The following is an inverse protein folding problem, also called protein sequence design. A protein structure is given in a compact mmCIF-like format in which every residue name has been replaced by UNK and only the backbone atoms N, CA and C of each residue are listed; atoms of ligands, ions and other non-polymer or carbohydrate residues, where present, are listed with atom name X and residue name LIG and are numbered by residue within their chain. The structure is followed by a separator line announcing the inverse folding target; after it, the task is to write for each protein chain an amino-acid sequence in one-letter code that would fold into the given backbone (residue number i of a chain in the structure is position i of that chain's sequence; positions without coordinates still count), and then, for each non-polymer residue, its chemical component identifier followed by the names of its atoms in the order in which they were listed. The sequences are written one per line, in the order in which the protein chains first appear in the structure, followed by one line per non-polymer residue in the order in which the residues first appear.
data_IF_564601859250
#
_entry.id   IF_564601859250
#
_cell.length_a   1.000
_cell.length_b   1.000
_cell.length_c   1.000
_cell.angle_alpha   90.00
_cell.angle_beta   90.00
_cell.angle_gamma   90.00
#
_symmetry.space_group_name_H-M   'P 1'
#
loop_
_entity.id
_entity.type
_entity.pdbx_description
1 polymer ?
#
# COMPACT_ATOMS: atom_id res chain seq x y z
N UNK A 1 7.55 -41.13 -7.64
CA UNK A 1 7.39 -39.57 -8.52
C UNK A 1 5.78 -39.63 -9.17
N UNK A 2 5.29 -38.30 -8.49
CA UNK A 2 3.91 -38.14 -9.11
C UNK A 2 3.85 -36.65 -9.80
N UNK A 3 2.93 -36.98 -10.74
CA UNK A 3 3.35 -36.07 -11.65
C UNK A 3 1.56 -35.30 -11.26
N UNK A 4 2.04 -34.01 -10.89
CA UNK A 4 0.97 -32.49 -10.89
C UNK A 4 0.59 -32.66 -12.28
N UNK A 5 -0.82 -32.57 -12.21
CA UNK A 5 -1.43 -32.14 -13.55
C UNK A 5 -2.41 -30.65 -13.19
N UNK A 6 -1.74 -29.43 -13.74
CA UNK A 6 -2.40 -28.23 -12.94
C UNK A 6 -3.76 -27.79 -12.99
N UNK A 7 -4.53 -28.61 -12.84
CA UNK A 7 -5.74 -28.64 -12.74
C UNK A 7 -6.01 -27.56 -11.24
N UNK A 8 -6.55 -26.51 -10.70
CA UNK A 8 -7.06 -25.86 -9.54
C UNK A 8 -8.32 -26.81 -9.79
N UNK A 9 -8.85 -27.91 -9.31
CA UNK A 9 -10.21 -27.99 -8.97
C UNK A 9 -10.45 -27.72 -7.49
N UNK A 10 -11.30 -26.62 -7.29
CA UNK A 10 -11.62 -26.18 -6.04
C UNK A 10 -12.89 -27.38 -5.26
N UNK A 11 -12.22 -28.26 -4.37
CA UNK A 11 -14.01 -28.79 -3.74
C UNK A 11 -14.84 -28.21 -4.04
N UNK A 12 -15.96 -28.89 -4.60
CA UNK A 12 -17.48 -28.14 -4.80
C UNK A 12 -17.75 -27.59 -3.08
N UNK A 13 -17.76 -26.53 -3.40
CA UNK A 13 -18.19 -25.43 -1.87
C UNK A 13 -18.93 -25.89 -1.95
N UNK A 14 -19.02 -25.94 -0.27
CA UNK A 14 -20.84 -26.33 0.24
C UNK A 14 -21.68 -25.00 0.32
N UNK A 15 -23.12 -25.50 0.17
CA UNK A 15 -23.65 -23.74 -0.25
C UNK A 15 -23.33 -22.57 0.51
N UNK A 16 -23.14 -22.89 1.82
CA UNK A 16 -22.75 -21.99 2.91
C UNK A 16 -21.54 -21.15 2.50
N UNK A 17 -20.29 -22.13 2.10
CA UNK A 17 -19.27 -21.26 1.11
C UNK A 17 -19.54 -20.32 0.19
N UNK A 18 -20.54 -20.58 -0.76
CA UNK A 18 -20.99 -20.38 -2.09
C UNK A 18 -21.27 -19.35 -1.77
N UNK A 19 -22.44 -19.03 -0.79
CA UNK A 19 -22.77 -17.59 -0.32
C UNK A 19 -21.97 -16.98 0.50
N UNK A 20 -21.38 -17.07 0.86
CA UNK A 20 -19.90 -16.13 1.99
C UNK A 20 -19.26 -15.61 0.76
N UNK A 21 -18.62 -16.20 -0.16
CA UNK A 21 -17.85 -16.22 -1.33
C UNK A 21 -18.96 -14.94 -1.93
N UNK A 22 -19.72 -15.04 -2.53
CA UNK A 22 -20.64 -14.31 -3.21
C UNK A 22 -20.75 -12.93 -2.19
N UNK A 23 -21.52 -13.10 -1.12
CA UNK A 23 -21.73 -11.78 -0.36
C UNK A 23 -20.46 -10.80 -0.09
N UNK A 24 -19.24 -11.38 0.48
CA UNK A 24 -17.63 -11.04 0.12
C UNK A 24 -17.25 -10.30 -0.90
N UNK A 25 -17.67 -10.82 -2.23
CA UNK A 25 -17.40 -10.52 -3.49
C UNK A 25 -18.12 -9.37 -4.23
N UNK A 26 -19.58 -9.51 -3.39
CA UNK A 26 -20.24 -8.23 -3.82
C UNK A 26 -20.15 -6.76 -3.02
N UNK A 27 -19.86 -7.14 -1.91
CA UNK A 27 -19.48 -5.94 -0.83
C UNK A 27 -17.93 -5.51 -1.19
N UNK A 28 -17.12 -6.37 -1.73
CA UNK A 28 -15.97 -6.16 -2.82
C UNK A 28 -16.33 -4.91 -3.81
N UNK A 29 -16.71 -5.29 -4.89
CA UNK A 29 -17.11 -5.34 -6.00
C UNK A 29 -18.04 -3.39 -5.56
N UNK A 30 -18.68 -3.37 -4.73
CA UNK A 30 -19.48 -2.26 -3.95
C UNK A 30 -18.84 -1.10 -3.57
N UNK A 31 -17.34 -1.58 -3.01
CA UNK A 31 -16.59 -0.69 -2.05
C UNK A 31 -15.33 -0.30 -3.53
N UNK A 32 -15.34 -0.71 -4.45
CA UNK A 32 -14.98 -0.76 -5.69
C UNK A 32 -15.39 0.54 -6.56
N UNK A 33 -16.72 -0.14 -6.98
CA UNK A 33 -17.46 0.92 -7.58
C UNK A 33 -17.25 2.82 -6.46
N UNK A 34 -17.68 2.61 -5.08
CA UNK A 34 -17.78 3.95 -3.97
C UNK A 34 -16.62 4.38 -4.07
N UNK A 35 -15.47 3.50 -4.38
CA UNK A 35 -14.35 4.39 -4.04
C UNK A 35 -14.12 4.82 -5.53
N UNK A 36 -14.60 4.18 -7.08
CA UNK A 36 -14.44 4.96 -7.96
C UNK A 36 -15.13 6.27 -7.90
N UNK A 37 -16.74 6.76 -7.13
CA UNK A 37 -17.47 7.48 -6.89
C UNK A 37 -16.92 8.37 -5.96
N UNK A 38 -16.59 7.86 -5.11
CA UNK A 38 -15.74 8.80 -3.93
C UNK A 38 -14.82 9.57 -4.65
N UNK A 39 -13.87 9.37 -5.49
CA UNK A 39 -12.73 10.19 -6.62
C UNK A 39 -13.60 11.11 -7.43
N UNK A 40 -14.55 10.62 -7.83
CA UNK A 40 -14.95 11.45 -9.10
C UNK A 40 -15.99 12.51 -7.89
N UNK A 41 -16.36 12.27 -6.99
CA UNK A 41 -17.46 13.53 -6.05
C UNK A 41 -16.25 14.15 -5.56
N UNK A 42 -15.23 14.18 -5.16
CA UNK A 42 -14.38 14.91 -4.81
C UNK A 42 -13.12 15.75 -5.52
N UNK A 43 -13.54 15.53 -6.87
CA UNK A 43 -12.78 15.96 -8.10
C UNK A 43 -11.18 15.42 -7.94
N UNK A 44 -11.12 14.57 -7.16
CA UNK A 44 -9.41 14.49 -6.77
C UNK A 44 -9.22 13.53 -8.22
N UNK A 45 -7.58 14.36 -8.97
CA UNK A 45 -7.38 13.78 -10.09
C UNK A 45 -5.83 12.74 -9.47
N UNK A 46 -6.18 11.54 -10.07
CA UNK A 46 -5.61 9.97 -10.03
C UNK A 46 -4.31 9.82 -10.55
N UNK A 47 -3.28 10.28 -9.74
CA UNK A 47 -1.89 9.76 -10.55
C UNK A 47 -1.71 8.32 -11.11
N UNK A 48 -0.87 8.02 -11.90
CA UNK A 48 -0.67 6.91 -12.62
C UNK A 48 0.55 6.54 -11.36
N UNK A 49 0.22 4.97 -11.06
CA UNK A 49 1.05 4.29 -10.51
C UNK A 49 1.25 3.06 -10.97
N UNK A 50 3.05 2.58 -11.16
CA UNK A 50 3.27 1.55 -11.84
C UNK A 50 3.82 0.55 -10.70
N UNK A 51 2.76 -0.80 -11.28
CA UNK A 51 3.04 -2.04 -10.18
C UNK A 51 4.43 -2.15 -9.68
N UNK A 52 4.45 -2.64 -8.44
CA UNK A 52 5.69 -2.99 -7.52
C UNK A 52 6.68 -2.02 -8.06
N UNK A 53 6.39 -0.84 -7.47
CA UNK A 53 7.11 0.41 -7.41
C UNK A 53 7.38 1.05 -6.41
N UNK A 54 7.63 0.71 -5.12
CA UNK A 54 7.67 0.75 -3.56
C UNK A 54 8.92 2.62 -3.86
N UNK A 55 9.72 2.43 -4.93
CA UNK A 55 10.85 3.32 -5.07
C UNK A 55 10.04 4.69 -5.67
N UNK A 56 8.98 4.61 -5.98
CA UNK A 56 8.63 5.93 -6.69
C UNK A 56 7.42 6.04 -5.97
N UNK A 57 6.90 5.39 -4.74
CA UNK A 57 5.89 5.52 -3.63
C UNK A 57 5.93 6.23 -2.29
N UNK A 58 6.12 7.68 -2.35
CA UNK A 58 6.61 8.82 -1.19
C UNK A 58 6.40 8.18 0.24
N UNK A 59 5.40 7.00 -0.15
CA UNK A 59 5.03 6.69 1.74
C UNK A 59 6.12 5.46 2.03
N UNK A 60 5.99 4.65 1.16
CA UNK A 60 7.28 3.51 0.98
C UNK A 60 8.56 4.07 1.76
N UNK A 61 8.93 4.58 0.51
CA UNK A 61 10.39 5.09 0.44
C UNK A 61 10.87 6.63 1.44
N UNK A 62 10.14 6.91 1.90
CA UNK A 62 10.29 7.88 3.00
C UNK A 62 9.75 8.02 4.32
N UNK A 63 8.45 7.88 4.06
CA UNK A 63 7.45 7.89 5.73
C UNK A 63 7.90 6.85 6.34
N UNK A 64 6.93 5.33 5.92
CA UNK A 64 7.84 4.06 6.04
C UNK A 64 9.18 3.73 6.76
N UNK A 65 9.80 4.10 5.45
CA UNK A 65 11.51 3.84 6.00
C UNK A 65 12.26 4.75 7.39
N UNK A 66 11.74 5.93 7.23
CA UNK A 66 11.93 6.80 8.34
C UNK A 66 11.26 6.02 9.71
N UNK A 67 10.06 5.52 9.49
CA UNK A 67 9.22 5.03 10.82
C UNK A 67 10.07 3.92 11.25
N UNK A 68 9.78 2.93 10.40
CA UNK A 68 10.85 1.52 10.23
C UNK A 68 12.40 1.42 11.60
N UNK A 69 12.82 2.69 11.40
CA UNK A 69 14.34 3.03 12.38
C UNK A 69 13.84 3.07 13.69
N UNK A 70 12.74 3.98 13.61
CA UNK A 70 11.78 4.47 15.01
C UNK A 70 11.16 3.10 15.75
N UNK A 71 10.76 1.91 14.97
CA UNK A 71 10.11 0.97 15.49
C UNK A 71 11.02 0.15 15.75
N UNK A 72 12.05 -0.48 15.62
CA UNK A 72 12.84 -1.55 15.20
C UNK A 72 13.20 -2.44 16.43
N UNK A 73 12.85 -1.07 17.82
CA UNK A 73 13.86 -1.63 18.96
C UNK A 73 12.32 -1.37 20.36
N UNK A 74 11.14 -1.27 19.47
CA UNK A 74 9.39 -0.68 20.61
C UNK A 74 9.37 -1.87 20.27
N UNK A 75 8.90 -2.01 21.64
CA UNK A 75 7.74 -3.37 21.84
C UNK A 75 6.52 -3.01 22.68
N UNK A 76 5.64 -2.82 22.19
CA UNK A 76 3.46 -2.54 22.50
C UNK A 76 3.03 -3.52 22.61
N UNK A 77 2.32 -3.49 23.82
CA UNK A 77 1.48 -4.16 24.54
C UNK A 77 0.00 -3.88 23.99
N UNK A 78 -0.26 -3.00 23.74
CA UNK A 78 -1.79 -2.44 23.42
C UNK A 78 -1.75 -2.07 21.78
N UNK A 79 -2.66 -1.96 21.03
CA UNK A 79 -3.59 -1.09 19.82
C UNK A 79 -3.02 0.55 20.41
N UNK A 80 -3.73 0.54 21.62
CA UNK A 80 -3.49 2.42 22.19
C UNK A 80 -2.32 2.79 22.12
N UNK A 81 -1.22 1.89 22.72
CA UNK A 81 -0.07 2.11 22.66
C UNK A 81 0.70 2.79 21.40
N UNK A 82 0.12 1.64 20.31
CA UNK A 82 0.65 2.04 18.74
C UNK A 82 0.37 3.45 18.29
N UNK A 83 -0.72 3.44 18.55
CA UNK A 83 -1.89 4.93 18.03
C UNK A 83 -0.79 6.02 18.74
N UNK A 84 -0.61 6.31 19.71
CA UNK A 84 -0.34 7.07 20.92
C UNK A 84 1.33 7.30 20.11
N UNK A 85 1.96 6.20 20.01
CA UNK A 85 3.83 6.41 19.39
C UNK A 85 3.55 6.94 18.25
N UNK A 86 2.56 6.25 17.08
CA UNK A 86 2.55 7.28 16.11
C UNK A 86 2.18 8.59 15.97
N UNK A 87 0.91 9.13 16.90
CA UNK A 87 0.85 10.42 16.63
C UNK A 87 1.65 11.28 17.33
N UNK A 88 2.47 10.80 17.98
CA UNK A 88 3.91 11.57 18.66
C UNK A 88 4.77 11.29 17.47
N UNK A 89 5.17 10.54 17.19
CA UNK A 89 6.30 10.34 15.94
C UNK A 89 6.20 10.71 15.09
N UNK A 90 4.63 11.34 14.60
CA UNK A 90 4.15 12.21 13.40
C UNK A 90 4.11 13.77 13.47
N UNK A 91 3.90 14.09 15.30
CA UNK A 91 3.94 15.65 15.70
C UNK A 91 5.59 15.81 16.09
N UNK A 92 6.57 15.08 16.04
CA UNK A 92 7.95 15.06 15.90
C UNK A 92 8.74 15.56 14.76
N UNK A 93 7.81 15.27 13.74
CA UNK A 93 8.46 15.55 12.02
C UNK A 93 8.03 17.14 11.72
N UNK A 94 8.89 17.97 11.47
CA UNK A 94 8.57 18.90 10.93
C UNK A 94 8.24 19.10 9.74
N UNK A 95 7.19 20.55 9.00
CA UNK A 95 6.96 20.01 7.61
C UNK A 95 8.19 20.02 6.51
N UNK A 96 9.67 20.37 6.53
CA UNK A 96 10.39 19.88 5.47
C UNK A 96 10.74 18.75 4.94
N UNK A 97 10.51 17.42 6.45
CA UNK A 97 10.16 15.88 6.41
C UNK A 97 8.94 15.73 5.31
N UNK A 98 8.24 16.58 5.58
CA UNK A 98 6.90 16.39 4.48
C UNK A 98 7.27 16.51 2.80
N UNK A 99 7.74 18.05 3.02
CA UNK A 99 7.55 18.32 1.82
C UNK A 99 8.70 17.81 0.85
N UNK A 100 10.36 17.48 1.75
CA UNK A 100 11.01 16.97 0.92
C UNK A 100 10.61 15.73 0.64
N UNK A 101 9.68 14.83 0.95
CA UNK A 101 9.17 13.59 0.45
C UNK A 101 8.59 14.18 -1.17
N UNK A 102 7.90 15.28 -1.20
CA UNK A 102 7.01 15.32 -2.13
C UNK A 102 8.12 15.53 -3.69
N UNK A 103 8.99 16.73 -2.54
CA UNK A 103 10.06 17.19 -4.00
C UNK A 103 11.21 16.45 -4.68
N UNK A 104 11.36 15.34 -3.59
CA UNK A 104 12.52 14.33 -4.61
C UNK A 104 11.49 13.24 -5.31
N UNK A 105 10.52 13.23 -5.50
CA UNK A 105 10.01 12.86 -6.55
C UNK A 105 10.41 12.77 -7.87
N UNK A 106 10.65 14.24 -8.49
CA UNK A 106 10.94 14.10 -9.88
C UNK A 106 12.33 13.30 -9.93
N UNK A 107 13.24 13.94 -9.49
CA UNK A 107 14.48 13.29 -9.25
C UNK A 107 14.56 11.57 -9.19
N UNK A 108 13.51 10.64 -8.37
CA UNK A 108 13.29 9.45 -8.34
C UNK A 108 12.78 8.87 -9.87
N UNK A 109 11.61 9.43 -10.66
CA UNK A 109 11.63 9.22 -12.02
C UNK A 109 12.69 9.44 -12.74
N UNK A 110 13.45 10.94 -12.62
CA UNK A 110 14.35 10.58 -13.44
C UNK A 110 15.13 9.43 -13.52
N UNK A 111 15.53 9.00 -12.22
CA UNK A 111 16.68 7.81 -11.97
C UNK A 111 15.57 6.28 -12.65
N UNK A 112 13.99 6.26 -12.55
CA UNK A 112 14.00 5.31 -12.82
C UNK A 112 13.70 5.31 -14.77
N UNK A 113 13.68 6.27 -15.38
CA UNK A 113 13.84 6.36 -16.69
C UNK A 113 15.08 6.08 -17.21
N UNK A 114 16.09 6.69 -16.55
CA UNK A 114 17.67 6.54 -16.91
C UNK A 114 17.92 4.79 -16.45
N UNK A 115 17.49 4.10 -15.71
CA UNK A 115 17.29 2.79 -15.79
C UNK A 115 16.52 2.19 -16.35
N UNK A 116 16.51 2.50 -17.48
CA UNK A 116 15.17 1.69 -18.43
C UNK A 116 13.91 1.30 -17.68
N UNK A 117 13.74 1.53 -16.40
CA UNK A 117 12.56 0.75 -15.24
C UNK A 117 13.34 0.07 -14.68
N UNK A 118 14.12 -0.26 -14.16
CA UNK A 118 14.87 -1.27 -13.52
C UNK A 118 15.12 -0.39 -11.87
N UNK A 119 15.28 -0.84 -10.92
CA UNK A 119 14.94 -0.05 -9.82
C UNK A 119 16.59 0.23 -9.41
N UNK A 120 16.60 1.36 -8.94
CA UNK A 120 17.84 1.94 -8.32
C UNK A 120 18.06 2.03 -6.75
N UNK A 121 19.26 2.66 -6.45
CA UNK A 121 19.78 2.44 -5.12
C UNK A 121 19.25 4.03 -4.61
N UNK A 122 18.36 3.88 -3.34
CA UNK A 122 17.74 5.42 -3.09
C UNK A 122 19.51 5.98 -2.47
#
# INVERSE_FOLDING_TARGET
MIQKQGHWVPYELKPRDVERRFGTCELLLQRQKRKGFLLETLKWEVLLHPPYSPDVAPSDYHLFRSMAHGLADQHFRSCEEVKSWIDSWIALKDDQFFRRRIRTLPERWEKVVASDGQYFKS
#
